data_IF_979464130441
#
_entry.id   IF_979464130441
#
_cell.length_a   1.000
_cell.length_b   1.000
_cell.length_c   1.000
_cell.angle_alpha   90.00
_cell.angle_beta   90.00
_cell.angle_gamma   90.00
#
_symmetry.space_group_name_H-M   'P 1'
#
loop_
_entity.id
_entity.type
_entity.pdbx_description
1 polymer ?
#
# COMPACT_ATOMS: atom_id res chain seq x y z
N UNK A 1 3.74 -18.21 31.85
CA UNK A 1 2.83 -18.25 32.79
C UNK A 1 1.26 -17.79 32.12
N UNK A 2 1.12 -16.89 31.49
CA UNK A 2 0.23 -15.97 30.84
C UNK A 2 -0.20 -16.96 29.37
N UNK A 3 0.95 -17.22 28.57
CA UNK A 3 0.77 -18.69 27.49
C UNK A 3 0.26 -19.27 28.03
N UNK A 4 0.38 -19.85 29.05
CA UNK A 4 -0.47 -21.24 29.80
C UNK A 4 -2.00 -20.88 29.84
N UNK A 5 -2.36 -19.93 29.87
CA UNK A 5 -3.65 -19.73 30.16
C UNK A 5 -4.59 -19.68 28.91
N UNK A 6 -3.98 -18.76 27.67
CA UNK A 6 -4.27 -19.10 26.31
C UNK A 6 -5.17 -20.37 25.87
N UNK A 7 -4.60 -21.31 26.44
CA UNK A 7 -4.92 -22.85 25.45
C UNK A 7 -5.96 -23.24 26.65
N UNK A 8 -6.32 -22.98 27.81
CA UNK A 8 -7.70 -23.53 28.36
C UNK A 8 -8.94 -23.42 28.10
N UNK A 9 -9.11 -22.30 27.36
CA UNK A 9 -10.67 -22.40 26.62
C UNK A 9 -10.92 -20.48 26.99
N UNK A 10 -11.73 -19.90 26.33
CA UNK A 10 -12.42 -18.76 26.13
C UNK A 10 -13.02 -18.41 27.75
N UNK A 11 -13.66 -19.13 28.54
CA UNK A 11 -13.79 -19.11 29.78
C UNK A 11 -13.73 -20.42 30.46
N UNK A 12 -12.98 -20.39 31.43
CA UNK A 12 -12.48 -21.06 32.89
C UNK A 12 -12.74 -21.18 34.26
N UNK A 13 -13.82 -21.69 34.77
CA UNK A 13 -13.97 -21.72 36.55
C UNK A 13 -13.64 -23.05 36.85
N UNK A 14 -12.04 -22.24 38.10
CA UNK A 14 -11.74 -23.28 38.63
C UNK A 14 -11.58 -23.30 40.40
N UNK A 15 -12.89 -23.37 41.25
CA UNK A 15 -13.07 -22.88 42.59
C UNK A 15 -13.30 -21.53 42.58
N UNK A 16 -12.67 -20.29 43.53
CA UNK A 16 -12.78 -18.81 43.58
C UNK A 16 -12.12 -18.39 42.36
N UNK A 17 -11.33 -19.11 41.40
CA UNK A 17 -10.53 -18.38 40.13
C UNK A 17 -11.16 -18.78 39.48
N UNK A 18 -11.25 -17.42 38.28
CA UNK A 18 -11.93 -17.65 36.78
C UNK A 18 -10.72 -17.39 35.54
N UNK A 19 -10.32 -17.76 34.52
CA UNK A 19 -9.76 -17.65 33.95
C UNK A 19 -10.70 -16.93 32.74
N UNK A 20 -10.41 -15.93 31.72
CA UNK A 20 -11.46 -15.32 30.36
C UNK A 20 -10.34 -14.99 29.52
N UNK A 21 -10.22 -15.57 28.16
CA UNK A 21 -9.37 -15.59 27.12
C UNK A 21 -10.41 -15.05 25.94
N UNK A 22 -9.43 -13.77 25.69
CA UNK A 22 -10.46 -12.87 24.21
C UNK A 22 -9.28 -12.46 23.40
N UNK A 23 -9.05 -13.30 22.02
CA UNK A 23 -8.28 -12.68 21.18
C UNK A 23 -6.75 -13.09 22.25
N UNK A 24 -5.73 -12.06 21.65
CA UNK A 24 -4.39 -11.47 22.83
C UNK A 24 -5.00 -11.31 24.50
N UNK A 25 -6.12 -11.44 24.53
CA UNK A 25 -6.03 -10.98 26.05
C UNK A 25 -6.28 -12.20 26.85
N UNK A 26 -5.62 -12.04 27.95
CA UNK A 26 -5.53 -12.73 29.07
C UNK A 26 -5.94 -12.54 30.46
N UNK A 27 -7.62 -12.80 30.90
CA UNK A 27 -8.13 -12.13 32.00
C UNK A 27 -7.61 -13.29 33.53
N UNK A 28 -7.17 -13.25 34.64
CA UNK A 28 -7.01 -14.10 36.03
C UNK A 28 -8.05 -13.35 37.07
N UNK A 29 -9.27 -13.75 37.29
CA UNK A 29 -9.71 -13.55 38.70
C UNK A 29 -9.55 -14.29 39.58
N UNK A 30 -8.84 -14.08 40.83
CA UNK A 30 -8.36 -14.99 41.63
C UNK A 30 -9.11 -15.26 42.79
N UNK A 31 -10.28 -14.74 43.21
CA UNK A 31 -11.47 -14.00 44.57
C UNK A 31 -12.66 -14.07 43.45
N UNK A 32 -13.30 -14.70 43.19
CA UNK A 32 -15.21 -14.97 42.89
C UNK A 32 -15.95 -14.61 44.13
N UNK A 33 -16.80 -13.91 44.07
CA UNK A 33 -17.60 -14.41 45.51
C UNK A 33 -18.19 -15.86 45.18
N UNK A 34 -18.81 -15.81 47.18
CA UNK A 34 -19.23 -17.64 47.29
C UNK A 34 -20.83 -17.53 46.75
N UNK A 35 -21.26 -16.31 46.72
CA UNK A 35 -22.48 -16.63 45.88
C UNK A 35 -22.76 -16.85 44.18
N UNK A 36 -23.07 -17.32 43.77
CA UNK A 36 -23.53 -17.92 42.74
C UNK A 36 -24.11 -17.28 41.63
N UNK A 37 -24.88 -16.08 42.14
CA UNK A 37 -25.94 -15.42 41.17
C UNK A 37 -24.79 -14.35 41.05
N UNK A 38 -23.66 -13.91 42.07
CA UNK A 38 -23.14 -13.04 41.91
C UNK A 38 -22.10 -13.34 40.50
N UNK A 39 -21.34 -14.29 40.91
CA UNK A 39 -20.46 -15.23 40.02
C UNK A 39 -20.74 -15.17 38.41
N UNK A 40 -22.17 -15.59 38.53
CA UNK A 40 -22.70 -15.47 36.41
C UNK A 40 -22.94 -14.03 36.25
N UNK A 41 -23.15 -13.20 36.89
CA UNK A 41 -23.22 -11.54 36.48
C UNK A 41 -22.07 -11.40 36.69
N UNK A 42 -21.12 -11.48 37.20
CA UNK A 42 -19.90 -11.39 37.36
C UNK A 42 -19.17 -11.28 35.73
N UNK A 43 -19.19 -12.54 35.93
CA UNK A 43 -18.72 -13.38 34.67
C UNK A 43 -19.28 -12.90 33.69
N UNK A 44 -20.70 -12.66 33.33
CA UNK A 44 -21.20 -12.53 31.95
C UNK A 44 -20.99 -10.84 31.61
N UNK A 45 -20.76 -10.30 33.11
CA UNK A 45 -20.27 -8.49 32.34
C UNK A 45 -18.62 -8.36 31.88
N UNK A 46 -17.48 -9.43 32.98
CA UNK A 46 -16.62 -9.19 32.41
C UNK A 46 -16.44 -10.00 30.83
N UNK A 47 -16.86 -10.74 30.37
CA UNK A 47 -17.12 -11.56 28.93
C UNK A 47 -17.55 -10.24 28.14
N UNK A 48 -18.58 -9.48 28.33
CA UNK A 48 -18.78 -8.30 27.00
C UNK A 48 -17.65 -7.26 27.32
N UNK A 49 -17.15 -6.99 28.46
CA UNK A 49 -16.21 -5.96 28.26
C UNK A 49 -14.58 -6.61 27.68
N UNK A 50 -14.43 -7.68 27.93
CA UNK A 50 -13.28 -8.26 27.15
C UNK A 50 -13.92 -8.56 25.50
N UNK A 51 -14.83 -8.28 25.65
CA UNK A 51 -15.23 -8.79 23.81
C UNK A 51 -15.02 -7.20 23.21
N UNK A 52 -16.06 -6.26 23.47
CA UNK A 52 -15.29 -4.60 23.38
C UNK A 52 -14.24 -4.42 23.52
N UNK A 53 -13.47 -5.22 24.26
CA UNK A 53 -11.88 -4.68 24.69
C UNK A 53 -10.75 -5.26 22.92
N UNK A 54 -11.24 -6.56 22.52
CA UNK A 54 -10.59 -7.51 21.85
C UNK A 54 -10.76 -6.90 20.76
N UNK A 55 -12.81 -6.39 20.46
CA UNK A 55 -12.79 -5.55 19.13
C UNK A 55 -12.06 -4.89 19.17
N UNK A 56 -12.16 -3.86 19.90
CA UNK A 56 -10.91 -2.13 19.77
C UNK A 56 -10.03 -2.48 19.71
N UNK A 57 -8.99 -3.90 19.87
CA UNK A 57 -7.49 -4.00 19.95
C UNK A 57 -7.50 -4.18 18.06
N UNK A 58 -8.03 -5.49 17.73
CA UNK A 58 -8.36 -5.76 16.32
C UNK A 58 -8.20 -4.09 15.61
N UNK A 59 -9.40 -3.49 15.68
CA UNK A 59 -9.29 -2.29 15.53
C UNK A 59 -8.17 -1.07 15.70
N UNK A 60 -7.51 -1.43 16.08
CA UNK A 60 -6.48 -0.24 16.48
C UNK A 60 -4.99 -1.20 15.63
N UNK A 61 -5.00 -2.23 15.69
CA UNK A 61 -4.23 -3.25 14.48
C UNK A 61 -4.61 -2.89 13.27
N UNK A 62 -5.30 -3.11 12.86
CA UNK A 62 -6.04 -2.99 11.71
C UNK A 62 -5.40 -1.19 11.01
N UNK A 63 -5.83 -0.35 11.90
CA UNK A 63 -5.07 1.00 11.51
C UNK A 63 -3.52 1.09 11.20
N UNK A 64 -3.23 0.41 12.32
CA UNK A 64 -1.16 0.42 12.64
C UNK A 64 -1.00 -0.06 11.28
N UNK A 65 -1.49 -1.50 10.65
CA UNK A 65 -1.21 -2.04 9.23
C UNK A 65 -1.61 -1.06 8.03
N UNK A 66 -2.61 -0.51 8.27
CA UNK A 66 -3.07 0.48 7.26
C UNK A 66 -2.06 1.97 7.16
N UNK A 67 -1.68 2.33 8.13
CA UNK A 67 -0.96 3.38 7.98
C UNK A 67 0.75 3.15 7.70
N UNK A 68 1.10 1.69 7.71
CA UNK A 68 2.24 1.58 7.20
C UNK A 68 2.16 1.12 5.62
N UNK A 69 0.87 0.47 5.34
CA UNK A 69 1.02 0.49 3.99
C UNK A 69 0.47 1.44 3.10
N UNK A 70 0.12 2.81 3.56
CA UNK A 70 -0.10 4.47 2.96
C UNK A 70 1.25 4.56 2.75
N UNK A 71 2.13 4.36 3.94
CA UNK A 71 3.67 4.87 3.84
C UNK A 71 4.35 4.41 2.52
N UNK A 72 4.24 2.85 2.59
CA UNK A 72 4.48 1.92 1.21
C UNK A 72 4.28 2.65 0.26
N UNK A 73 3.17 3.05 -0.30
CA UNK A 73 2.22 3.31 -1.00
C UNK A 73 2.87 4.73 -1.39
N UNK A 74 2.84 5.57 -0.79
CA UNK A 74 3.45 6.96 -0.87
C UNK A 74 5.22 6.67 -1.37
N UNK A 75 5.92 5.84 -0.40
CA UNK A 75 7.27 5.81 -1.25
C UNK A 75 7.19 5.22 -2.29
N UNK A 76 6.65 4.26 -3.22
CA UNK A 76 6.48 3.25 -4.24
C UNK A 76 5.86 4.81 -5.51
N UNK A 77 5.25 5.19 -4.89
CA UNK A 77 4.29 6.58 -6.46
C UNK A 77 5.94 7.36 -6.21
N UNK A 78 6.45 7.53 -5.31
CA UNK A 78 7.38 8.56 -4.89
C UNK A 78 8.87 7.94 -6.51
N UNK A 79 8.87 6.32 -6.14
CA UNK A 79 9.46 6.01 -7.02
C UNK A 79 9.53 5.89 -8.22
N UNK A 80 8.25 5.60 -8.16
CA UNK A 80 7.52 5.40 -9.89
C UNK A 80 7.63 7.24 -10.87
N UNK A 81 7.06 8.08 -10.09
CA UNK A 81 7.66 9.58 -10.37
C UNK A 81 8.75 9.70 -10.93
N UNK A 82 10.11 9.43 -9.75
CA UNK A 82 11.57 9.71 -10.25
C UNK A 82 11.47 8.71 -11.35
N UNK A 83 11.23 7.66 -11.41
CA UNK A 83 11.92 6.59 -12.47
C UNK A 83 11.36 6.73 -14.11
N UNK A 84 10.26 7.52 -13.79
CA UNK A 84 9.66 7.89 -15.32
C UNK A 84 10.44 9.11 -15.61
N UNK A 85 10.54 10.05 -14.36
CA UNK A 85 11.06 11.62 -15.41
C UNK A 85 12.37 11.00 -15.81
N UNK A 86 13.44 10.01 -15.09
CA UNK A 86 14.25 8.99 -15.37
C UNK A 86 14.31 9.03 -16.38
N UNK A 87 13.51 7.80 -16.92
CA UNK A 87 13.31 7.26 -18.38
C UNK A 87 13.09 8.25 -19.66
N UNK A 88 11.91 9.57 -19.18
CA UNK A 88 11.87 10.64 -19.83
C UNK A 88 12.71 10.95 -20.56
N UNK A 89 14.12 11.19 -19.47
CA UNK A 89 15.24 11.80 -20.02
C UNK A 89 16.50 11.04 -21.11
N UNK A 90 16.05 9.64 -20.53
CA UNK A 90 16.79 8.90 -21.17
C UNK A 90 16.39 8.25 -22.67
N UNK A 91 15.27 8.19 -23.13
CA UNK A 91 14.57 8.67 -24.14
C UNK A 91 14.74 9.31 -25.01
N UNK A 92 14.79 10.93 -24.28
CA UNK A 92 15.39 12.29 -25.37
C UNK A 92 16.48 11.82 -26.10
N UNK A 93 17.44 11.38 -24.90
CA UNK A 93 18.40 11.45 -25.56
C UNK A 93 18.62 10.15 -26.92
N UNK A 94 18.28 9.00 -26.34
CA UNK A 94 18.36 7.80 -27.33
C UNK A 94 17.62 8.47 -28.70
N UNK A 95 16.77 9.45 -28.80
CA UNK A 95 16.21 9.67 -29.94
C UNK A 95 17.17 10.81 -30.70
N UNK A 96 17.47 11.48 -29.78
CA UNK A 96 18.90 12.67 -30.47
C UNK A 96 20.14 12.07 -31.10
N UNK A 97 20.37 10.87 -30.15
CA UNK A 97 21.55 10.05 -30.55
C UNK A 97 21.27 9.33 -32.36
N UNK A 98 19.96 8.75 -32.23
CA UNK A 98 19.60 8.14 -33.83
C UNK A 98 19.28 8.86 -34.58
N UNK A 99 18.86 10.13 -34.29
CA UNK A 99 18.66 11.26 -34.89
C UNK A 99 20.20 11.64 -36.20
N UNK A 100 20.97 12.04 -34.91
CA UNK A 100 22.69 12.38 -35.72
C UNK A 100 23.18 11.12 -36.36
N UNK A 101 23.18 9.68 -35.69
CA UNK A 101 23.38 8.92 -36.59
C UNK A 101 22.52 8.62 -37.96
N UNK A 102 21.66 8.97 -37.85
CA UNK A 102 20.71 8.86 -39.45
C UNK A 102 21.33 10.06 -40.24
N UNK A 103 21.65 11.20 -39.31
CA UNK A 103 22.11 12.24 -40.46
C UNK A 103 24.00 11.96 -40.79
N UNK A 104 24.50 11.54 -39.65
CA UNK A 104 25.92 11.25 -40.14
C UNK A 104 26.32 10.19 -41.52
N UNK A 105 24.77 8.95 -41.33
CA UNK A 105 25.08 8.38 -42.19
C UNK A 105 24.51 8.61 -43.97
N UNK A 106 23.66 9.32 -44.18
CA UNK A 106 22.76 9.46 -44.97
C UNK A 106 23.66 10.38 -45.54
N UNK A 107 24.84 11.35 -45.07
CA UNK A 107 26.12 11.63 -46.05
C UNK A 107 26.90 10.88 -46.56
N UNK A 108 27.06 9.60 -46.21
CA UNK A 108 27.94 8.79 -46.87
C UNK A 108 27.59 7.85 -48.11
N UNK A 109 25.83 7.84 -48.02
CA UNK A 109 25.15 6.94 -49.00
C UNK A 109 25.01 7.57 -50.70
N UNK A 110 25.60 8.82 -50.50
CA UNK A 110 24.96 9.91 -52.01
C UNK A 110 23.95 9.94 -52.03
N UNK A 111 22.79 9.87 -51.27
CA UNK A 111 21.81 10.47 -51.43
C UNK A 111 21.13 11.53 -51.76
N UNK A 112 20.18 12.13 -52.78
CA UNK A 112 19.55 13.49 -53.15
C UNK A 112 19.08 14.08 -52.13
N UNK A 113 19.13 15.26 -51.97
CA UNK A 113 18.34 16.06 -51.11
C UNK A 113 17.20 15.74 -50.87
N UNK A 114 16.34 15.30 -52.22
CA UNK A 114 15.04 15.11 -51.78
C UNK A 114 14.85 13.83 -50.84
N UNK A 115 15.62 12.72 -51.11
CA UNK A 115 15.47 11.26 -50.52
C UNK A 115 15.97 11.19 -49.22
N UNK A 116 16.87 12.06 -49.12
CA UNK A 116 17.37 12.70 -47.68
C UNK A 116 16.22 13.46 -46.56
N UNK A 117 15.92 14.20 -47.59
CA UNK A 117 14.49 15.03 -46.79
C UNK A 117 13.11 14.24 -46.67
N UNK A 118 13.39 13.27 -47.65
CA UNK A 118 11.77 11.78 -47.53
C UNK A 118 12.09 11.49 -45.82
N UNK A 119 13.53 10.85 -45.82
CA UNK A 119 13.65 10.08 -44.77
C UNK A 119 14.22 10.91 -43.44
N UNK A 120 14.22 11.82 -43.37
CA UNK A 120 14.43 12.91 -41.75
C UNK A 120 13.03 13.00 -41.59
N UNK A 121 11.95 13.35 -42.22
CA UNK A 121 10.71 13.34 -41.72
C UNK A 121 10.17 12.25 -41.74
N UNK A 122 10.25 10.99 -42.25
CA UNK A 122 10.00 10.11 -41.24
C UNK A 122 10.60 9.42 -39.91
N UNK A 123 11.24 9.99 -39.96
CA UNK A 123 12.14 9.57 -38.83
C UNK A 123 11.69 10.68 -37.75
N UNK A 124 11.61 11.63 -37.96
CA UNK A 124 11.21 12.77 -36.93
C UNK A 124 9.73 12.68 -36.65
N UNK A 125 8.84 12.06 -37.72
CA UNK A 125 7.62 11.39 -37.18
C UNK A 125 7.64 10.87 -36.62
N UNK A 126 8.46 9.18 -36.52
CA UNK A 126 8.06 8.46 -35.72
C UNK A 126 9.04 8.26 -34.12
N UNK A 127 10.12 9.53 -33.85
CA UNK A 127 10.11 10.18 -32.93
C UNK A 127 9.17 10.61 -32.50
N UNK A 128 8.50 11.41 -32.62
CA UNK A 128 7.03 12.36 -32.18
C UNK A 128 5.91 10.84 -32.19
N UNK A 129 5.69 10.17 -32.60
CA UNK A 129 4.91 9.20 -32.28
C UNK A 129 5.42 8.54 -31.28
N UNK A 130 6.60 7.70 -30.96
CA UNK A 130 7.03 7.16 -29.99
C UNK A 130 6.78 8.38 -28.57
N UNK A 131 7.09 9.26 -28.97
CA UNK A 131 7.10 10.61 -27.53
C UNK A 131 5.69 10.54 -27.45
N UNK A 132 4.79 10.68 -27.71
CA UNK A 132 3.46 10.50 -27.56
C UNK A 132 2.87 9.46 -27.24
N UNK A 133 3.07 7.62 -27.39
CA UNK A 133 2.90 7.27 -26.60
C UNK A 133 3.87 7.45 -25.12
N UNK A 134 5.05 7.53 -25.21
CA UNK A 134 5.13 7.38 -23.66
C UNK A 134 4.64 8.51 -22.96
N UNK A 135 3.92 10.06 -23.44
CA UNK A 135 3.22 10.64 -22.65
C UNK A 135 2.35 10.20 -22.15
N UNK A 136 1.20 9.33 -23.37
CA UNK A 136 -0.34 8.91 -22.66
C UNK A 136 -0.04 7.81 -21.57
N UNK A 137 1.63 7.08 -21.31
CA UNK A 137 1.41 6.29 -20.43
C UNK A 137 1.48 6.88 -19.03
N UNK A 138 2.10 8.15 -18.83
CA UNK A 138 2.18 8.62 -17.69
C UNK A 138 1.21 8.90 -16.59
N UNK A 139 -0.39 8.73 -17.60
CA UNK A 139 -1.42 8.86 -17.04
C UNK A 139 -1.45 7.65 -15.55
N UNK A 140 -0.72 6.54 -15.33
CA UNK A 140 -0.56 5.76 -14.12
C UNK A 140 -0.41 6.52 -13.09
N UNK A 141 0.35 7.32 -13.10
CA UNK A 141 1.06 8.27 -11.85
C UNK A 141 0.17 9.12 -11.31
N UNK A 142 -0.71 9.68 -12.37
CA UNK A 142 -2.26 10.66 -11.49
C UNK A 142 -3.06 9.71 -10.82
N UNK A 143 -3.15 8.73 -11.64
CA UNK A 143 -4.14 7.57 -10.96
C UNK A 143 -3.72 6.97 -9.64
N UNK A 144 -2.48 6.65 -9.32
CA UNK A 144 -1.89 5.77 -8.31
C UNK A 144 -1.97 7.46 -6.96
N UNK A 145 -1.82 8.52 -7.70
CA UNK A 145 -1.69 9.58 -6.28
C UNK A 145 -3.06 9.69 -6.08
N UNK A 146 -4.16 9.83 -6.87
CA UNK A 146 -5.92 9.75 -6.55
C UNK A 146 -6.02 7.91 -5.63
N UNK A 147 -5.10 6.92 -5.88
CA UNK A 147 -5.44 6.07 -4.89
C UNK A 147 -5.23 6.12 -3.53
N UNK A 148 -4.27 7.06 -3.51
CA UNK A 148 -2.93 7.21 -2.30
C UNK A 148 -4.34 8.06 -1.54
N UNK A 149 -4.52 9.21 -2.43
CA UNK A 149 -5.55 10.48 -1.66
C UNK A 149 -6.92 9.79 -0.78
N UNK A 150 -7.13 8.79 -1.34
CA UNK A 150 -8.16 7.86 -1.24
C UNK A 150 -8.31 7.40 0.04
N UNK A 151 -7.54 6.77 -0.11
CA UNK A 151 -6.94 6.11 1.37
C UNK A 151 -6.73 6.80 2.35
N UNK A 152 -5.75 7.69 2.41
CA UNK A 152 -5.21 8.80 3.71
C UNK A 152 -6.81 9.23 3.89
N UNK A 153 -7.68 9.61 3.36
CA UNK A 153 -9.17 10.32 3.38
C UNK A 153 -9.72 9.21 4.51
N UNK A 154 -9.98 7.89 3.55
CA UNK A 154 -10.74 6.65 4.34
C UNK A 154 -10.03 6.68 5.98
N UNK A 155 -8.38 6.73 6.25
CA UNK A 155 -7.67 6.30 7.46
C UNK A 155 -8.38 7.63 7.95
N UNK A 156 -8.05 8.34 8.11
CA UNK A 156 -8.45 9.77 8.61
C UNK A 156 -10.01 10.00 9.27
N UNK A 157 -11.07 9.18 8.37
CA UNK A 157 -12.38 8.90 8.79
C UNK A 157 -12.37 7.62 9.71
N UNK A 158 -11.44 7.08 9.42
CA UNK A 158 -11.66 5.88 10.83
C UNK A 158 -11.12 5.84 12.26
N UNK A 159 -9.84 6.98 12.26
CA UNK A 159 -9.66 7.53 13.11
C UNK A 159 -9.98 8.53 13.88
N UNK A 160 -11.55 9.74 13.49
CA UNK A 160 -12.27 10.03 13.98
C UNK A 160 -13.84 9.72 14.77
#
# INVERSE_FOLDING_TARGET
>A
MLTSLRNIGRIHQRGKRLILNFGDISQLIKNLPDDDAKVGRLRDHLAIILEGAESRADALLAVDEMKKLLKDTEESICHIQTFEKSQKGKNVKIMDTMIEEIHASLFEYGLTEEQENVLLKMVERYSEDIFKVYEEGQQVGDSLNHVSATLNRAVTKFLA
#
